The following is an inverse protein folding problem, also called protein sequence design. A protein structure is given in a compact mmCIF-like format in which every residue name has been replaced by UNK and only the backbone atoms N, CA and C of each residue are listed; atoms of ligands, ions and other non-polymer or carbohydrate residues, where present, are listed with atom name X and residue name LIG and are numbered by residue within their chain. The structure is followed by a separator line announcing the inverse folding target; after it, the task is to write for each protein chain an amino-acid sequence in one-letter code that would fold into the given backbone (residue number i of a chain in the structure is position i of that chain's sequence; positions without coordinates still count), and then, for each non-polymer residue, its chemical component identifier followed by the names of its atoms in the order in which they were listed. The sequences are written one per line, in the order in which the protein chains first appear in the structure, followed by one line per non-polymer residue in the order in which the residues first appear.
data_IF_256137817614
#
_entry.id   IF_256137817614
#
_cell.length_a   1.000
_cell.length_b   1.000
_cell.length_c   1.000
_cell.angle_alpha   90.00
_cell.angle_beta   90.00
_cell.angle_gamma   90.00
#
_symmetry.space_group_name_H-M   'P 1'
#
loop_
_entity.id
_entity.type
_entity.pdbx_description
1 polymer ?
#
# COMPACT_ATOMS: atom_id res chain seq x y z
N UNK A 1 19.78 -40.24 -19.54
CA UNK A 1 18.53 -39.72 -18.64
C UNK A 1 19.26 -38.49 -17.86
N UNK A 2 18.36 -37.06 -17.75
CA UNK A 2 19.19 -36.08 -17.05
C UNK A 2 18.07 -36.33 -15.77
N UNK A 3 19.21 -36.18 -14.42
CA UNK A 3 18.19 -36.70 -13.56
C UNK A 3 17.49 -35.27 -12.82
N UNK A 4 16.04 -35.00 -12.55
CA UNK A 4 15.53 -33.67 -11.93
C UNK A 4 16.31 -33.49 -10.61
N UNK A 5 17.58 -32.51 -10.64
CA UNK A 5 18.10 -32.14 -9.99
C UNK A 5 17.47 -31.43 -8.60
N UNK A 6 15.55 -31.65 -8.66
CA UNK A 6 14.82 -30.70 -7.41
C UNK A 6 13.85 -32.38 -7.22
N UNK A 7 14.23 -33.32 -7.86
CA UNK A 7 13.74 -34.78 -7.21
C UNK A 7 13.67 -34.62 -5.65
N UNK A 8 12.23 -35.15 -4.88
CA UNK A 8 12.44 -35.05 -3.66
C UNK A 8 12.78 -33.47 -2.76
N UNK A 9 13.06 -32.84 -3.68
CA UNK A 9 13.04 -31.11 -2.94
C UNK A 9 11.97 -30.04 -3.39
N UNK A 10 11.44 -30.50 -3.55
CA UNK A 10 9.68 -29.29 -3.57
C UNK A 10 8.63 -30.12 -2.80
N UNK A 11 8.12 -28.94 -2.37
CA UNK A 11 6.72 -29.29 -2.13
C UNK A 11 5.50 -28.79 -3.04
N UNK A 12 4.60 -29.88 -3.51
CA UNK A 12 3.97 -29.57 -4.77
C UNK A 12 2.41 -28.56 -4.32
N UNK A 13 1.67 -27.43 -4.63
CA UNK A 13 1.05 -26.79 -4.32
C UNK A 13 -0.16 -27.60 -4.67
N UNK A 14 -1.40 -28.13 -4.10
CA UNK A 14 -2.58 -28.87 -5.31
C UNK A 14 -3.30 -28.06 -5.44
N UNK A 15 -3.84 -26.44 -4.96
CA UNK A 15 -4.91 -25.73 -5.66
C UNK A 15 -4.31 -24.53 -5.68
N UNK A 16 -4.81 -23.92 -6.32
CA UNK A 16 -5.01 -22.45 -7.24
C UNK A 16 -5.84 -21.40 -6.26
N UNK A 17 -7.29 -21.82 -6.25
CA UNK A 17 -8.45 -21.32 -5.98
C UNK A 17 -8.46 -21.08 -4.29
N UNK A 18 -8.71 -19.59 -4.28
CA UNK A 18 -8.11 -19.00 -3.23
C UNK A 18 -9.12 -19.26 -2.01
N UNK A 19 -10.29 -19.60 -2.03
CA UNK A 19 -11.46 -20.49 -1.23
C UNK A 19 -10.87 -21.68 -1.45
N UNK A 20 -10.07 -22.92 -1.78
CA UNK A 20 -9.73 -24.60 -1.35
C UNK A 20 -8.75 -23.98 0.32
N UNK A 21 -9.12 -25.45 0.57
CA UNK A 21 -8.53 -25.66 1.78
C UNK A 21 -7.16 -25.60 1.58
N UNK A 22 -6.51 -25.12 2.92
CA UNK A 22 -5.22 -24.79 2.62
C UNK A 22 -3.87 -25.61 3.41
N UNK A 23 -4.24 -27.06 3.81
CA UNK A 23 -3.46 -28.21 4.35
C UNK A 23 -2.34 -28.35 3.27
N UNK A 24 -2.53 -27.83 2.31
CA UNK A 24 -0.84 -27.98 1.40
C UNK A 24 -0.09 -26.90 1.26
N UNK A 25 -0.67 -25.73 1.91
CA UNK A 25 0.39 -24.96 2.62
C UNK A 25 0.93 -24.82 3.44
N UNK A 26 0.60 -25.82 4.56
CA UNK A 26 0.94 -26.38 5.47
C UNK A 26 3.06 -26.65 5.64
N UNK A 27 3.73 -26.63 4.74
CA UNK A 27 4.73 -26.84 4.72
C UNK A 27 5.31 -25.23 4.68
N UNK A 28 4.76 -24.36 4.34
CA UNK A 28 5.29 -22.83 4.59
C UNK A 28 5.27 -22.82 6.09
N UNK A 29 4.47 -23.13 7.10
CA UNK A 29 4.92 -22.95 8.27
C UNK A 29 6.18 -22.98 8.91
N UNK A 30 6.59 -24.52 8.34
CA UNK A 30 8.55 -24.59 9.05
C UNK A 30 9.38 -23.90 8.35
N UNK A 31 8.78 -23.02 7.12
CA UNK A 31 9.91 -22.23 6.02
C UNK A 31 9.41 -20.67 7.13
N UNK A 32 8.36 -20.34 7.21
CA UNK A 32 7.77 -19.26 8.44
C UNK A 32 8.57 -18.81 9.59
N UNK A 33 8.46 -20.14 10.30
CA UNK A 33 8.72 -20.18 11.78
C UNK A 33 8.55 -19.30 12.73
N UNK A 34 9.40 -18.59 13.16
CA UNK A 34 9.33 -17.24 14.26
C UNK A 34 9.11 -16.08 13.42
N UNK A 35 9.14 -15.78 12.34
CA UNK A 35 9.50 -14.58 12.00
C UNK A 35 8.22 -13.96 12.21
N UNK A 36 8.69 -12.20 12.51
CA UNK A 36 7.49 -11.30 12.32
C UNK A 36 6.96 -11.00 11.29
N UNK A 37 7.97 -10.85 10.34
CA UNK A 37 7.57 -10.32 8.90
C UNK A 37 8.13 -11.69 8.08
N UNK A 38 7.14 -11.59 7.05
CA UNK A 38 7.04 -12.51 5.85
C UNK A 38 6.86 -11.38 4.48
N UNK A 39 7.96 -11.54 4.04
CA UNK A 39 7.64 -11.06 2.66
C UNK A 39 7.37 -11.72 1.22
N UNK A 40 6.12 -11.55 0.32
CA UNK A 40 5.67 -12.46 -0.02
C UNK A 40 5.91 -11.51 -1.32
N UNK A 41 6.68 -11.56 -2.16
CA UNK A 41 6.77 -10.93 -3.58
C UNK A 41 5.88 -11.72 -4.83
N UNK A 42 5.72 -11.38 -5.74
CA UNK A 42 5.88 -11.70 -7.15
C UNK A 42 6.61 -11.49 -8.63
N UNK A 43 6.76 -12.61 -9.52
CA UNK A 43 7.58 -12.53 -10.35
C UNK A 43 7.44 -11.09 -11.39
N UNK A 44 5.98 -11.05 -11.46
CA UNK A 44 5.48 -10.13 -12.50
C UNK A 44 4.01 -9.50 -11.93
N UNK A 45 3.78 -8.21 -12.29
CA UNK A 45 2.66 -7.98 -12.22
C UNK A 45 1.61 -7.90 -12.76
N UNK A 46 0.31 -8.16 -12.62
CA UNK A 46 -1.01 -8.92 -13.84
C UNK A 46 -0.84 -10.21 -14.12
N UNK A 47 -0.17 -10.95 -13.33
CA UNK A 47 -0.26 -12.44 -13.26
C UNK A 47 -1.51 -12.91 -12.78
N UNK A 48 -1.90 -13.14 -13.00
CA UNK A 48 -3.65 -14.52 -12.13
C UNK A 48 -3.07 -14.86 -10.95
N UNK A 49 -2.78 -15.70 -11.72
CA UNK A 49 -1.63 -17.06 -10.49
C UNK A 49 -1.13 -16.49 -9.45
N UNK A 50 -0.58 -15.43 -9.65
CA UNK A 50 0.17 -14.67 -8.44
C UNK A 50 -0.49 -14.45 -7.85
N UNK A 51 -1.32 -13.25 -8.35
CA UNK A 51 -2.61 -12.90 -7.39
C UNK A 51 -3.47 -13.97 -6.74
N UNK A 52 -3.78 -14.86 -7.44
CA UNK A 52 -4.57 -16.16 -6.65
C UNK A 52 -3.78 -16.65 -5.25
N UNK A 53 -2.30 -16.99 -5.70
CA UNK A 53 -1.57 -17.91 -4.95
C UNK A 53 -1.27 -17.05 -3.86
N UNK A 54 -1.24 -15.77 -3.75
CA UNK A 54 -0.58 -14.67 -2.88
C UNK A 54 -2.11 -14.40 -1.81
N UNK A 55 -3.02 -14.58 -2.51
CA UNK A 55 -5.19 -14.46 -1.48
C UNK A 55 -4.96 -16.04 -0.44
N UNK A 56 -4.13 -16.89 -1.07
CA UNK A 56 -4.41 -18.20 -0.01
C UNK A 56 -2.92 -18.46 0.95
N UNK A 57 -2.07 -17.76 0.03
CA UNK A 57 -0.94 -17.22 1.37
C UNK A 57 -1.17 -16.14 2.25
N UNK A 58 -1.91 -15.41 2.40
CA UNK A 58 -2.58 -14.21 2.63
C UNK A 58 -3.44 -14.94 3.85
N UNK A 59 -4.37 -15.71 3.66
CA UNK A 59 -5.46 -16.63 4.69
C UNK A 59 -4.40 -17.30 5.17
N UNK A 60 -3.47 -18.50 4.89
CA UNK A 60 -2.93 -19.37 5.59
C UNK A 60 -2.08 -18.53 6.75
N UNK A 61 -1.19 -17.32 6.00
CA UNK A 61 -0.75 -16.60 7.16
C UNK A 61 -1.59 -15.76 8.40
N UNK A 62 -2.74 -15.36 7.87
CA UNK A 62 -3.23 -14.83 9.35
C UNK A 62 -4.31 -16.16 9.77
N UNK A 63 -4.85 -16.74 8.97
CA UNK A 63 -5.89 -17.82 9.74
C UNK A 63 -4.60 -18.55 10.80
N UNK A 64 -3.55 -19.44 10.26
CA UNK A 64 -3.13 -20.19 10.95
C UNK A 64 -2.02 -19.66 11.26
N UNK A 65 -1.20 -18.84 11.10
CA UNK A 65 0.16 -18.38 11.28
C UNK A 65 -0.09 -17.35 12.83
N UNK A 66 -1.10 -16.51 12.67
CA UNK A 66 -1.21 -15.09 13.76
C UNK A 66 -0.88 -14.15 13.21
N UNK A 67 -0.41 -13.81 11.85
CA UNK A 67 -0.23 -12.54 11.59
C UNK A 67 -1.55 -11.89 11.01
N UNK A 68 -0.97 -10.31 11.46
CA UNK A 68 -2.18 -9.39 11.86
C UNK A 68 -2.22 -7.97 11.11
N UNK A 69 -0.99 -8.30 10.23
CA UNK A 69 -1.20 -6.84 8.85
C UNK A 69 -1.05 -7.86 7.86
N UNK A 70 -1.53 -6.86 6.79
CA UNK A 70 -0.71 -7.43 5.47
C UNK A 70 -0.06 -5.76 5.30
N UNK A 71 0.94 -5.70 4.69
CA UNK A 71 1.92 -4.28 4.31
C UNK A 71 1.93 -4.85 2.81
N UNK A 72 0.92 -3.81 1.91
CA UNK A 72 1.08 -4.17 0.39
C UNK A 72 1.97 -3.04 -0.40
N UNK A 73 2.25 -3.44 -1.48
CA UNK A 73 2.83 -2.33 -2.40
C UNK A 73 1.74 -1.55 -2.57
N UNK A 74 1.30 -0.20 -2.15
CA UNK A 74 0.48 0.69 -2.60
C UNK A 74 0.94 1.97 -1.50
N UNK A 75 0.01 2.69 -2.14
CA UNK A 75 0.51 4.39 -1.34
C UNK A 75 0.15 4.46 -0.16
N UNK A 76 1.40 4.77 0.69
CA UNK A 76 1.31 4.90 2.08
C UNK A 76 -0.10 5.59 2.74
N UNK A 77 -0.50 6.49 2.23
CA UNK A 77 -1.29 8.09 2.38
C UNK A 77 -2.73 7.00 2.19
N UNK A 78 -2.84 6.50 0.53
CA UNK A 78 -4.27 6.07 0.72
C UNK A 78 -4.61 4.82 1.30
N UNK A 79 -3.47 4.19 1.58
CA UNK A 79 -3.83 2.88 2.61
C UNK A 79 -4.74 3.40 3.82
N UNK A 80 -4.61 4.90 4.73
CA UNK A 80 -5.09 5.09 5.41
C UNK A 80 -6.84 4.62 5.76
N UNK A 81 -7.60 5.43 4.27
CA UNK A 81 -8.83 5.05 4.45
C UNK A 81 -8.96 3.74 4.08
N UNK A 82 -8.02 3.12 2.97
CA UNK A 82 -8.54 1.45 2.45
C UNK A 82 -8.61 0.45 3.58
N UNK A 83 -7.23 0.74 5.02
CA UNK A 83 -7.72 0.17 6.36
C UNK A 83 -8.96 0.62 6.73
N UNK A 84 -9.12 1.59 7.16
CA UNK A 84 -10.45 2.08 7.60
C UNK A 84 -11.79 1.28 6.92
N UNK A 85 -12.14 1.26 5.80
CA UNK A 85 -12.73 0.18 4.99
C UNK A 85 -12.58 -1.19 5.25
N UNK A 86 -11.44 -1.61 5.29
CA UNK A 86 -10.91 -2.67 5.74
C UNK A 86 -11.63 -3.10 7.27
N UNK A 87 -11.88 -2.28 8.12
CA UNK A 87 -12.28 -2.01 9.40
C UNK A 87 -13.68 -2.05 9.80
N UNK A 88 -14.33 -1.87 8.46
CA UNK A 88 -16.26 -1.89 8.64
C UNK A 88 -16.82 -0.31 8.64
N UNK A 89 -16.09 0.18 8.36
CA UNK A 89 -15.96 1.45 7.94
C UNK A 89 -16.43 1.76 6.26
N UNK A 90 -17.86 2.46 6.58
CA UNK A 90 -18.59 2.94 5.36
C UNK A 90 -18.74 1.90 4.57
N UNK A 91 -19.76 2.42 3.35
CA UNK A 91 -20.36 1.21 2.57
C UNK A 91 -19.67 -0.44 1.72
N UNK A 92 -20.15 -1.29 1.56
CA UNK A 92 -19.23 -1.91 0.47
C UNK A 92 -18.95 -1.36 -1.13
N UNK A 93 -19.77 -0.30 -1.11
CA UNK A 93 -19.77 0.26 -2.81
C UNK A 93 -18.51 1.54 -2.61
N UNK A 94 -18.01 1.82 -1.07
CA UNK A 94 -17.16 3.15 -1.42
C UNK A 94 -15.19 2.45 -2.03
N UNK A 95 -15.38 1.26 -1.75
CA UNK A 95 -13.82 0.93 -2.01
C UNK A 95 -13.66 1.31 -3.60
N UNK A 96 -14.84 1.11 -4.24
CA UNK A 96 -14.71 1.97 -6.16
C UNK A 96 -14.44 3.27 -5.70
N UNK A 97 -14.41 4.06 -5.14
CA UNK A 97 -13.79 5.39 -5.11
C UNK A 97 -13.17 5.77 -4.58
N UNK A 98 -12.33 5.09 -3.47
CA UNK A 98 -11.40 4.62 -2.47
C UNK A 98 -10.17 4.99 -3.33
N UNK A 99 -10.65 3.59 -4.76
CA UNK A 99 -9.57 3.52 -5.66
C UNK A 99 -9.57 4.04 -6.91
N UNK A 100 -10.40 5.30 -6.94
CA UNK A 100 -10.38 6.11 -8.21
C UNK A 100 -8.86 6.72 -8.15
N UNK A 101 -8.61 6.66 -9.75
CA UNK A 101 -7.67 7.73 -9.37
C UNK A 101 -5.95 7.18 -9.46
N UNK A 102 -6.01 5.69 -8.97
CA UNK A 102 -4.59 5.17 -8.33
C UNK A 102 -4.94 4.12 -9.63
N UNK A 103 -3.62 3.35 -9.43
CA UNK A 103 -3.60 1.76 -10.38
C UNK A 103 -3.62 0.72 -8.94
N UNK A 104 -4.57 0.40 -9.14
CA UNK A 104 -5.07 -0.80 -7.65
C UNK A 104 -5.14 -1.93 -8.24
N UNK A 105 -3.83 -2.81 -9.21
CA UNK A 105 -2.75 -3.85 -9.04
C UNK A 105 -3.27 -4.48 -7.91
N UNK A 106 -4.21 -5.60 -7.86
CA UNK A 106 -4.18 -6.70 -7.40
C UNK A 106 -4.44 -5.96 -5.86
N UNK A 107 -4.81 -5.17 -5.44
CA UNK A 107 -5.18 -4.86 -3.54
C UNK A 107 -7.05 -5.02 -3.43
N UNK A 108 -7.52 -4.48 -4.58
CA UNK A 108 -8.84 -4.94 -4.10
C UNK A 108 -9.24 -6.28 -3.47
N UNK A 109 -8.99 -7.67 -3.98
CA UNK A 109 -9.31 -8.73 -3.77
C UNK A 109 -9.12 -9.10 -1.62
N UNK A 110 -7.67 -8.52 -2.16
CA UNK A 110 -7.18 -8.48 -0.07
C UNK A 110 -7.95 -7.55 0.41
N UNK A 111 -8.14 -6.53 0.13
CA UNK A 111 -8.99 -6.01 1.38
C UNK A 111 -10.12 -6.27 1.23
N UNK A 112 -11.16 -6.96 0.35
CA UNK A 112 -12.52 -7.60 0.32
C UNK A 112 -12.49 -8.69 1.51
N UNK A 113 -11.38 -9.57 0.88
CA UNK A 113 -10.84 -10.53 2.15
C UNK A 113 -10.96 -10.40 3.65
N UNK A 114 -9.55 -9.26 3.75
CA UNK A 114 -9.65 -8.73 5.37
C UNK A 114 -11.11 -7.96 6.13
N UNK A 115 -11.71 -7.21 5.37
CA UNK A 115 -13.44 -6.67 5.32
C UNK A 115 -14.00 -7.92 5.85
N UNK A 116 -14.23 -9.09 5.23
CA UNK A 116 -14.86 -9.77 5.36
C UNK A 116 -14.25 -11.03 6.43
N UNK A 117 -13.16 -11.10 6.70
CA UNK A 117 -12.33 -11.91 7.56
C UNK A 117 -12.67 -10.75 9.20
N UNK A 118 -12.46 -9.57 9.50
CA UNK A 118 -12.71 -8.96 10.25
C UNK A 118 -13.66 -8.84 10.82
N UNK A 119 -14.88 -8.83 10.41
CA UNK A 119 -16.56 -8.89 10.54
C UNK A 119 -16.35 -10.15 11.47
N UNK A 120 -15.77 -11.29 11.42
CA UNK A 120 -16.14 -12.12 12.80
C UNK A 120 -14.35 -12.70 13.77
N UNK A 121 -13.41 -11.93 13.01
CA UNK A 121 -11.91 -12.39 13.94
C UNK A 121 -12.13 -11.83 15.40
N UNK A 122 -11.90 -12.94 16.19
CA UNK A 122 -11.41 -12.58 17.14
C UNK A 122 -9.79 -11.39 16.90
N UNK A 123 -9.34 -11.74 16.27
CA UNK A 123 -8.21 -11.08 15.67
C UNK A 123 -8.08 -10.54 14.36
N UNK A 124 -8.04 -9.14 14.37
CA UNK A 124 -8.41 -8.87 13.01
C UNK A 124 -7.19 -8.39 12.41
N UNK A 125 -7.08 -8.33 11.03
CA UNK A 125 -6.14 -8.06 9.83
C UNK A 125 -6.20 -6.58 9.84
N UNK A 126 -5.33 -5.16 9.90
CA UNK A 126 -5.14 -4.24 9.12
C UNK A 126 -4.15 -4.34 7.77
N UNK A 127 -4.60 -3.22 7.63
CA UNK A 127 -3.90 -2.84 5.90
C UNK A 127 -3.12 -1.95 5.79
N UNK A 128 -1.71 -1.83 5.46
CA UNK A 128 -1.32 -0.85 5.29
C UNK A 128 -0.24 -0.64 4.02
N UNK A 129 -0.38 0.83 3.67
CA UNK A 129 0.47 0.99 2.48
C UNK A 129 1.78 0.80 2.50
N UNK A 130 3.26 0.46 2.16
CA UNK A 130 4.18 0.70 1.61
C UNK A 130 5.12 1.30 0.58
N UNK A 131 4.56 1.90 0.10
CA UNK A 131 4.50 2.41 -1.42
C UNK A 131 4.62 3.90 -1.42
N UNK A 132 4.98 4.97 -1.88
CA UNK A 132 4.76 6.57 -2.20
C UNK A 132 3.45 6.53 -3.20
N UNK A 133 2.37 7.37 -2.46
CA UNK A 133 1.26 7.76 -3.14
C UNK A 133 1.21 7.59 -4.60
N UNK A 134 0.51 7.25 -5.05
CA UNK A 134 -0.20 7.25 -6.78
C UNK A 134 0.72 6.81 -7.42
N UNK A 135 1.79 5.43 -6.76
CA UNK A 135 2.78 4.82 -7.59
C UNK A 135 3.43 5.99 -8.02
N UNK A 136 4.18 7.01 -7.38
CA UNK A 136 5.20 8.26 -7.84
C UNK A 136 4.32 9.36 -8.37
N UNK A 137 3.20 9.10 -8.85
CA UNK A 137 2.62 10.10 -9.84
C UNK A 137 1.98 11.21 -8.82
N UNK A 138 1.86 11.47 -7.87
CA UNK A 138 1.13 12.62 -6.96
C UNK A 138 1.76 12.36 -5.60
N UNK A 139 1.85 14.27 -5.10
CA UNK A 139 2.36 14.10 -3.80
C UNK A 139 1.42 14.85 -3.34
N UNK A 140 0.13 14.91 -3.80
CA UNK A 140 -1.14 15.32 -3.01
C UNK A 140 -2.03 14.15 -2.15
N UNK A 141 -1.60 13.34 -2.12
CA UNK A 141 -2.39 12.10 -1.29
C UNK A 141 -1.55 12.33 0.10
N UNK A 142 -0.09 12.78 0.04
CA UNK A 142 0.50 12.78 1.66
C UNK A 142 0.05 14.19 1.71
N UNK A 143 0.04 15.22 1.08
CA UNK A 143 -0.08 16.86 1.54
C UNK A 143 -1.64 16.48 1.58
N UNK A 144 -2.03 16.63 1.50
CA UNK A 144 -4.02 16.73 2.18
C UNK A 144 -4.13 16.60 3.09
N UNK A 145 -3.46 15.35 4.06
CA UNK A 145 -3.72 15.19 5.53
C UNK A 145 -2.58 16.79 6.38
N UNK A 146 -1.29 16.64 5.97
CA UNK A 146 -0.60 17.83 6.36
C UNK A 146 -1.28 19.28 6.18
N UNK A 147 -1.90 19.45 5.49
CA UNK A 147 -3.05 20.77 4.98
C UNK A 147 -4.17 20.94 6.23
N UNK A 148 -4.69 20.09 5.84
CA UNK A 148 -6.06 19.68 7.25
C UNK A 148 -5.19 19.58 8.89
N UNK A 149 -4.18 19.12 9.36
CA UNK A 149 -3.85 19.27 10.33
C UNK A 149 -2.93 21.02 10.44
N UNK A 150 -2.54 21.34 9.57
CA UNK A 150 -2.01 22.94 9.85
C UNK A 150 -3.01 24.01 9.48
N UNK A 151 -4.10 23.51 9.12
CA UNK A 151 -5.38 24.73 9.68
C UNK A 151 -5.68 24.43 10.51
N UNK A 152 -5.46 23.30 11.76
CA UNK A 152 -5.46 24.05 12.79
C UNK A 152 -4.18 24.51 13.73
N UNK A 153 -3.32 24.36 13.26
CA UNK A 153 -2.16 24.63 13.95
C UNK A 153 -1.20 25.35 13.68
N UNK A 154 -1.03 26.01 12.90
CA UNK A 154 -0.24 26.36 12.21
C UNK A 154 -0.99 27.28 10.65
N UNK A 155 -1.37 28.46 10.06
CA UNK A 155 -2.25 28.77 8.95
C UNK A 155 -0.97 29.48 8.47
N UNK A 156 -0.01 30.22 8.87
CA UNK A 156 1.06 30.72 8.03
C UNK A 156 1.89 29.45 7.18
N UNK A 157 2.69 28.33 7.91
CA UNK A 157 2.44 26.95 7.12
C UNK A 157 1.57 26.64 5.92
N UNK A 158 0.86 26.48 6.48
CA UNK A 158 -0.58 26.11 5.52
C UNK A 158 -0.33 27.38 4.54
N UNK A 159 -0.16 28.56 4.57
CA UNK A 159 -0.55 29.36 2.95
C UNK A 159 0.78 28.79 2.07
N UNK A 160 1.96 28.58 2.95
CA UNK A 160 3.15 27.79 2.17
C UNK A 160 2.75 26.83 1.60
N UNK A 161 2.36 25.82 2.68
CA UNK A 161 2.29 24.44 2.13
C UNK A 161 0.74 24.49 0.65
N UNK A 162 -0.04 25.41 0.81
CA UNK A 162 -0.81 25.58 -0.52
C UNK A 162 -0.44 25.94 -1.80
N UNK A 163 0.98 26.66 -1.83
CA UNK A 163 1.30 26.82 -2.71
C UNK A 163 2.50 25.74 -3.35
N UNK A 164 2.83 25.04 -2.36
CA UNK A 164 3.28 23.15 -2.81
C UNK A 164 2.74 22.45 -3.65
N UNK A 165 1.21 22.51 -3.01
CA UNK A 165 0.07 21.47 -3.46
C UNK A 165 -0.54 21.91 -4.32
N UNK A 166 -0.43 23.24 -4.90
CA UNK A 166 -0.54 23.91 -6.42
C UNK A 166 0.59 23.95 -7.28
N UNK A 167 1.77 24.04 -6.98
CA UNK A 167 2.73 23.10 -7.80
C UNK A 167 2.83 21.75 -7.81
N UNK A 168 2.42 21.42 -6.56
CA UNK A 168 2.42 19.87 -6.83
C UNK A 168 1.48 18.88 -7.85
N UNK A 169 0.27 19.99 -7.83
CA UNK A 169 -1.20 19.81 -8.81
C UNK A 169 -0.95 19.76 -10.43
N UNK A 170 0.62 20.80 -10.41
CA UNK A 170 0.01 21.00 -12.11
C UNK A 170 1.38 19.82 -12.67
N UNK A 171 1.80 19.23 -12.02
CA UNK A 171 2.23 17.79 -12.60
C UNK A 171 1.71 15.97 -12.08
N UNK A 172 1.16 16.25 -11.41
CA UNK A 172 -0.28 15.50 -10.72
C UNK A 172 -0.32 14.22 -11.48
N UNK A 173 -0.01 12.82 -11.80
CA UNK A 173 -0.44 12.19 -12.36
C UNK A 173 -0.77 11.02 -11.49
N UNK A 174 -1.20 9.44 -12.59
CA UNK A 174 -1.68 8.35 -12.13
C UNK A 174 -0.34 7.54 -11.95
N UNK A 175 1.07 7.79 -12.14
CA UNK A 175 2.10 7.03 -11.69
C UNK A 175 3.40 7.98 -12.02
N UNK A 176 4.18 7.64 -11.42
CA UNK A 176 5.75 8.16 -11.81
C UNK A 176 5.64 8.38 -14.05
N UNK A 177 5.67 7.37 -14.14
CA UNK A 177 5.33 7.71 -16.24
C UNK A 177 5.08 8.92 -16.42
N UNK A 178 3.74 9.07 -15.76
CA UNK A 178 3.34 10.55 -15.91
C UNK A 178 3.75 11.55 -15.10
N UNK A 179 3.99 11.84 -14.38
CA UNK A 179 4.18 12.47 -13.35
C UNK A 179 5.79 13.01 -13.63
N UNK A 180 6.73 12.24 -13.73
CA UNK A 180 8.19 12.50 -13.65
C UNK A 180 8.44 13.18 -15.18
N UNK A 181 8.09 13.07 -16.38
CA UNK A 181 7.83 14.05 -17.36
C UNK A 181 7.49 15.32 -17.41
N UNK A 182 6.13 15.37 -16.73
CA UNK A 182 5.80 16.51 -16.40
C UNK A 182 6.48 17.25 -15.26
N UNK A 183 6.88 17.05 -14.49
CA UNK A 183 7.72 17.39 -13.68
C UNK A 183 9.12 18.17 -14.57
N UNK A 184 9.86 17.43 -15.27
CA UNK A 184 10.85 18.08 -16.12
C UNK A 184 9.98 19.10 -16.71
N UNK A 185 8.64 19.54 -17.63
CA UNK A 185 9.21 20.05 -18.15
C UNK A 185 8.42 21.66 -17.40
N UNK A 186 8.30 21.32 -15.97
CA UNK A 186 7.88 22.78 -15.60
C UNK A 186 9.20 23.87 -15.15
N UNK A 187 8.88 25.27 -14.92
CA UNK A 187 10.01 26.28 -15.23
C UNK A 187 10.77 25.46 -13.84
N UNK A 188 12.35 25.68 -13.60
CA UNK A 188 13.18 25.62 -12.21
C UNK A 188 12.88 26.65 -11.05
N UNK A 189 12.23 27.64 -11.59
CA UNK A 189 11.63 28.75 -10.65
C UNK A 189 10.34 27.81 -9.21
N UNK A 190 10.01 26.96 -9.83
CA UNK A 190 8.60 26.44 -9.83
C UNK A 190 9.01 24.94 -9.15
N UNK A 191 10.24 24.53 -9.66
CA UNK A 191 10.46 22.89 -8.87
C UNK A 191 11.97 23.40 -7.89
N UNK A 192 12.19 24.82 -7.61
CA UNK A 192 13.00 24.85 -6.50
C UNK A 192 12.11 25.67 -5.28
N UNK A 193 11.13 26.34 -5.73
CA UNK A 193 9.63 26.56 -5.10
C UNK A 193 9.56 25.50 -3.96
N UNK A 194 8.85 24.60 -4.80
CA UNK A 194 8.33 23.17 -4.54
C UNK A 194 9.49 22.50 -3.33
N UNK A 195 10.48 22.15 -4.02
CA UNK A 195 11.32 21.44 -2.72
C UNK A 195 11.93 22.65 -1.57
N UNK A 196 12.32 24.07 -2.13
CA UNK A 196 12.24 24.69 -0.91
C UNK A 196 11.49 24.66 0.14
N UNK A 197 9.70 24.59 -0.16
CA UNK A 197 8.86 24.59 0.69
C UNK A 197 8.82 23.67 1.81
N UNK A 198 8.81 22.03 0.66
CA UNK A 198 8.87 20.74 1.62
C UNK A 198 9.91 20.65 2.24
N UNK A 199 10.79 21.56 2.23
CA UNK A 199 12.24 21.49 2.92
C UNK A 199 12.24 22.24 4.69
N UNK A 200 11.53 23.30 4.21
CA UNK A 200 10.98 24.24 5.50
C UNK A 200 10.12 23.52 6.20
N UNK A 201 9.35 22.96 5.58
CA UNK A 201 7.79 22.27 6.40
C UNK A 201 8.13 21.14 6.97
N UNK A 202 9.39 20.07 6.38
CA UNK A 202 10.23 18.91 7.08
C UNK A 202 11.18 19.54 8.28
N UNK A 203 11.87 20.44 7.66
CA UNK A 203 12.63 20.89 9.00
C UNK A 203 12.12 22.03 10.15
N UNK A 204 10.44 21.97 10.01
CA UNK A 204 9.71 22.66 11.12
C UNK A 204 9.12 21.58 11.56
N UNK A 205 8.46 20.51 11.27
CA UNK A 205 8.02 19.26 12.10
C UNK A 205 8.79 18.64 12.83
N UNK A 206 10.59 19.12 12.34
CA UNK A 206 11.48 17.83 12.68
C UNK A 206 12.07 18.84 14.30
N UNK A 207 11.75 20.09 13.84
CA UNK A 207 11.71 20.98 15.65
C UNK A 207 11.04 20.64 16.77
N UNK A 208 9.62 20.65 15.99
CA UNK A 208 8.86 20.08 17.20
C UNK A 208 8.55 18.58 17.76
N UNK A 209 9.19 17.92 17.21
CA UNK A 209 9.03 16.59 17.54
C UNK A 209 9.95 16.40 19.36
N UNK A 210 9.04 15.68 19.74
CA UNK A 210 8.79 14.95 21.09
C UNK A 210 10.33 14.74 21.12
N UNK A 211 11.30 14.89 22.49
CA UNK A 211 12.22 14.21 22.98
C UNK A 211 12.11 12.88 23.07
#
# INVERSE_FOLDING_TARGET
MHSNPFAGRFVPLEHLDPDAPLEDLEPLRELVGDARVVAVGENSHFIAEFSLLRRRILRFLAERCGFTVLAFEYGFSEAFALDAWARGQGADGDLAALLAGTIPVGVEEPLRWIRAHNAGAATPVRFAGIDIPAAGGSLLPALEPVAAYLREVDTEALAALQEAMRIAGSFAGASAASAAPAWTRLPAAEQDALSAILLRLLIRFRAVEPL
#
